data_IF_293488422021
#
_entry.id   IF_293488422021
#
_cell.length_a   1.000
_cell.length_b   1.000
_cell.length_c   1.000
_cell.angle_alpha   90.00
_cell.angle_beta   90.00
_cell.angle_gamma   90.00
#
_symmetry.space_group_name_H-M   'P 1'
#
loop_
_entity.id
_entity.type
_entity.pdbx_description
1 polymer ?
#
# COMPACT_ATOMS: atom_id res chain seq x y z
N UNK A 1 -15.11 -24.45 -8.95
CA UNK A 1 -15.97 -23.91 -10.20
C UNK A 1 -15.43 -22.42 -10.81
N UNK A 2 -14.61 -21.56 -10.40
CA UNK A 2 -14.20 -20.42 -11.45
C UNK A 2 -13.71 -20.93 -12.20
N UNK A 3 -11.91 -21.24 -11.94
CA UNK A 3 -11.13 -21.85 -12.40
C UNK A 3 -11.39 -23.22 -13.35
N UNK A 4 -12.41 -23.98 -12.87
CA UNK A 4 -13.19 -25.18 -13.89
C UNK A 4 -13.87 -24.31 -15.04
N UNK A 5 -14.39 -23.00 -14.98
CA UNK A 5 -15.19 -22.47 -16.39
C UNK A 5 -14.12 -21.08 -16.98
N UNK A 6 -13.01 -21.78 -16.78
CA UNK A 6 -11.78 -21.01 -16.83
C UNK A 6 -11.58 -19.12 -16.31
N UNK A 7 -11.97 -18.85 -15.90
CA UNK A 7 -11.56 -17.65 -15.05
C UNK A 7 -10.06 -17.91 -14.64
N UNK A 8 -9.35 -16.70 -14.80
CA UNK A 8 -7.94 -16.67 -14.76
C UNK A 8 -7.90 -16.15 -13.84
N UNK A 9 -6.87 -15.80 -13.11
CA UNK A 9 -6.32 -15.43 -12.20
C UNK A 9 -6.30 -13.87 -11.72
N UNK A 10 -6.23 -12.87 -10.93
CA UNK A 10 -5.46 -11.28 -11.24
C UNK A 10 -3.96 -11.67 -11.96
N UNK A 11 -3.01 -12.31 -11.31
CA UNK A 11 -1.82 -12.15 -11.25
C UNK A 11 -1.16 -13.01 -13.19
N UNK A 12 -2.20 -13.75 -13.59
CA UNK A 12 -2.09 -14.47 -14.93
C UNK A 12 -3.01 -12.18 -15.83
N UNK A 13 -3.88 -12.07 -15.63
CA UNK A 13 -4.52 -10.91 -16.00
C UNK A 13 -3.42 -10.25 -16.32
N UNK A 14 -3.02 -9.80 -14.74
CA UNK A 14 -1.59 -8.55 -15.12
C UNK A 14 -0.81 -8.67 -16.51
N UNK A 15 -0.24 -9.91 -16.74
CA UNK A 15 0.53 -10.18 -17.40
C UNK A 15 0.19 -10.31 -19.07
N UNK A 16 -1.37 -10.68 -19.09
CA UNK A 16 -1.89 -11.10 -20.48
C UNK A 16 -2.98 -10.46 -21.16
N UNK A 17 -3.83 -9.61 -19.90
CA UNK A 17 -4.53 -9.03 -20.74
C UNK A 17 -4.44 -7.80 -21.40
N UNK A 18 -3.23 -6.79 -20.97
CA UNK A 18 -2.64 -5.23 -21.59
C UNK A 18 -1.35 -5.59 -21.23
N UNK A 19 -1.05 -4.37 -22.30
CA UNK A 19 0.61 -3.97 -22.17
C UNK A 19 0.67 -2.88 -20.79
N UNK A 20 1.75 -2.76 -20.11
CA UNK A 20 1.62 -2.26 -19.34
C UNK A 20 3.27 -1.96 -18.99
N UNK A 21 3.65 -0.52 -19.30
CA UNK A 21 4.99 -0.23 -19.54
C UNK A 21 5.41 -0.06 -17.83
N UNK A 22 4.85 0.07 -17.11
CA UNK A 22 5.20 0.11 -15.51
C UNK A 22 4.35 -0.59 -14.42
N UNK A 23 5.04 -1.37 -13.69
CA UNK A 23 4.23 -2.39 -12.50
C UNK A 23 4.98 -2.06 -11.55
N UNK A 24 4.56 -1.32 -10.21
CA UNK A 24 5.68 -0.92 -9.44
C UNK A 24 4.35 -1.67 -7.85
N UNK A 25 5.05 -2.28 -7.26
CA UNK A 25 4.24 -2.51 -5.97
C UNK A 25 4.60 -3.81 -4.75
N UNK A 26 3.84 -4.72 -4.39
CA UNK A 26 4.29 -5.83 -3.86
C UNK A 26 3.57 -7.11 -4.67
N UNK A 27 3.58 -8.18 -4.24
CA UNK A 27 2.76 -9.60 -4.58
C UNK A 27 3.80 -10.59 -5.40
N UNK A 28 4.83 -10.56 -4.97
CA UNK A 28 5.61 -11.25 -5.15
C UNK A 28 5.33 -12.82 -5.42
N UNK A 29 4.67 -13.51 -4.06
CA UNK A 29 4.22 -14.78 -4.05
C UNK A 29 3.30 -15.05 -5.17
N UNK A 30 2.25 -14.46 -5.87
CA UNK A 30 1.30 -14.54 -6.62
C UNK A 30 1.86 -14.80 -8.36
N UNK A 31 3.20 -14.54 -8.45
CA UNK A 31 3.89 -14.47 -9.29
C UNK A 31 4.84 -16.09 -9.90
N UNK A 32 5.00 -17.10 -9.05
CA UNK A 32 5.81 -17.97 -9.13
C UNK A 32 5.34 -18.85 -8.59
N UNK A 33 5.89 -19.89 -9.16
CA UNK A 33 5.45 -21.52 -9.18
C UNK A 33 5.72 -21.82 -7.06
N UNK A 34 4.73 -23.02 -7.17
CA UNK A 34 4.57 -23.04 -5.77
C UNK A 34 5.96 -24.13 -4.98
N UNK A 35 6.16 -23.10 -4.08
CA UNK A 35 7.86 -23.43 -3.52
C UNK A 35 9.05 -22.89 -3.80
N UNK A 36 8.82 -21.54 -4.87
CA UNK A 36 9.71 -20.63 -5.35
C UNK A 36 10.30 -20.18 -3.98
N UNK A 37 11.36 -20.09 -3.95
CA UNK A 37 11.66 -19.17 -2.79
C UNK A 37 11.95 -17.82 -2.68
N UNK A 38 11.39 -16.89 -1.88
CA UNK A 38 11.25 -15.76 -2.37
C UNK A 38 12.79 -15.02 -2.09
N UNK A 39 12.90 -13.59 -3.03
CA UNK A 39 13.96 -13.92 -2.87
C UNK A 39 14.97 -12.34 -1.21
N UNK A 40 13.67 -11.98 -0.84
CA UNK A 40 14.03 -11.41 0.56
C UNK A 40 14.08 -12.28 1.33
N UNK A 41 12.89 -13.12 1.79
CA UNK A 41 12.72 -14.16 2.84
C UNK A 41 12.79 -15.67 2.36
N UNK A 42 14.15 -15.78 1.61
CA UNK A 42 14.21 -17.49 1.21
C UNK A 42 14.45 -18.47 2.34
N UNK A 43 14.42 -18.35 3.61
CA UNK A 43 13.91 -18.91 4.91
C UNK A 43 12.51 -19.10 5.14
N UNK A 44 11.48 -18.55 4.67
CA UNK A 44 10.22 -18.40 4.86
C UNK A 44 9.36 -18.61 3.89
N UNK A 45 9.06 -20.40 4.32
CA UNK A 45 8.05 -20.89 3.28
C UNK A 45 6.74 -20.41 3.27
N UNK A 46 6.67 -19.44 4.33
CA UNK A 46 5.10 -18.50 4.08
C UNK A 46 5.05 -17.83 3.06
N UNK A 47 6.40 -17.01 2.27
CA UNK A 47 6.41 -16.28 1.42
C UNK A 47 7.17 -16.68 0.05
N UNK A 48 7.04 -17.86 -0.14
CA UNK A 48 7.35 -18.60 -1.42
C UNK A 48 6.13 -18.83 -2.07
N UNK A 49 6.39 -18.14 -3.31
CA UNK A 49 5.63 -18.76 -4.64
C UNK A 49 4.43 -19.53 -4.43
N UNK A 50 3.42 -19.40 -4.75
CA UNK A 50 2.16 -20.06 -4.31
C UNK A 50 1.13 -20.50 -5.86
N UNK A 51 1.80 -20.69 -7.30
CA UNK A 51 1.09 -20.95 -7.98
C UNK A 51 1.23 -22.29 -8.38
N UNK A 52 -0.02 -23.00 -8.40
CA UNK A 52 0.13 -24.52 -8.11
C UNK A 52 -0.19 -24.72 -9.83
N UNK A 53 -0.13 -23.60 -11.04
CA UNK A 53 -0.13 -24.20 -12.44
C UNK A 53 1.69 -24.03 -12.95
N UNK A 54 2.39 -24.11 -12.40
CA UNK A 54 3.65 -24.14 -12.08
C UNK A 54 4.37 -23.18 -13.55
N UNK A 55 3.52 -21.93 -13.59
CA UNK A 55 3.78 -20.81 -14.46
C UNK A 55 4.84 -19.89 -13.27
N UNK A 56 5.95 -19.32 -13.83
CA UNK A 56 6.67 -18.18 -13.76
C UNK A 56 6.24 -17.15 -14.46
N UNK A 57 5.15 -15.91 -14.28
CA UNK A 57 4.38 -15.17 -15.08
C UNK A 57 5.83 -13.84 -14.79
N UNK A 58 6.46 -14.08 -14.22
CA UNK A 58 7.85 -12.80 -14.33
C UNK A 58 8.42 -12.95 -15.73
N UNK A 59 8.91 -13.94 -15.51
CA UNK A 59 9.52 -14.63 -17.06
C UNK A 59 8.93 -14.39 -18.17
N UNK A 60 8.04 -15.02 -17.61
CA UNK A 60 6.24 -14.57 -19.15
C UNK A 60 6.33 -13.33 -19.70
N UNK A 61 6.72 -12.20 -18.80
CA UNK A 61 6.73 -10.82 -18.96
C UNK A 61 7.96 -10.24 -19.29
N UNK A 62 8.70 -10.68 -19.50
CA UNK A 62 10.03 -10.47 -19.25
C UNK A 62 10.46 -10.08 -20.73
N UNK A 63 10.43 -10.36 -21.57
CA UNK A 63 10.64 -10.22 -23.75
C UNK A 63 11.06 -8.83 -23.58
N UNK A 64 12.24 -8.62 -23.21
CA UNK A 64 12.80 -7.26 -23.48
C UNK A 64 12.53 -6.04 -22.52
N UNK A 65 12.18 -6.57 -20.96
CA UNK A 65 11.63 -6.05 -20.21
C UNK A 65 12.30 -5.89 -18.92
N UNK A 66 12.25 -5.06 -18.08
CA UNK A 66 13.12 -5.43 -16.82
C UNK A 66 12.34 -5.76 -15.52
N UNK A 67 13.22 -6.95 -14.82
CA UNK A 67 12.54 -7.29 -13.43
C UNK A 67 13.34 -6.84 -12.61
N UNK A 68 12.94 -6.28 -11.28
CA UNK A 68 13.17 -6.05 -10.44
C UNK A 68 12.44 -6.21 -8.71
N UNK A 69 13.41 -6.53 -7.80
CA UNK A 69 13.09 -6.95 -6.43
C UNK A 69 12.82 -5.74 -5.11
N UNK A 70 14.10 -5.06 -5.24
CA UNK A 70 14.50 -4.23 -4.19
C UNK A 70 14.84 -2.32 -4.93
N UNK A 71 14.95 -1.97 -4.29
CA UNK A 71 14.87 -0.15 -4.14
C UNK A 71 16.21 -0.22 -4.97
N UNK A 72 17.31 -0.52 -4.93
CA UNK A 72 18.53 -0.49 -5.83
C UNK A 72 18.51 -0.62 -7.10
N UNK A 73 17.61 -2.08 -7.49
CA UNK A 73 17.46 -1.76 -8.53
C UNK A 73 16.52 -1.33 -9.86
N UNK A 74 15.23 -0.91 -8.48
CA UNK A 74 14.50 0.12 -9.22
C UNK A 74 15.32 1.47 -9.41
N UNK A 75 15.89 1.62 -9.31
CA UNK A 75 16.64 3.11 -9.16
C UNK A 75 17.95 3.39 -10.42
N UNK A 76 18.44 2.04 -10.20
CA UNK A 76 18.94 1.89 -11.61
C UNK A 76 18.69 1.57 -12.92
N UNK A 77 17.24 0.85 -12.52
CA UNK A 77 16.46 0.64 -14.00
C UNK A 77 15.65 1.77 -14.53
N UNK A 78 15.34 2.72 -13.33
CA UNK A 78 15.20 4.34 -14.10
C UNK A 78 16.27 5.42 -14.40
N UNK A 79 17.38 4.86 -14.37
CA UNK A 79 18.56 5.69 -14.81
C UNK A 79 18.82 4.91 -15.93
N UNK A 80 18.12 3.45 -16.34
CA UNK A 80 18.91 3.24 -18.04
C UNK A 80 17.98 3.79 -18.96
N UNK A 81 18.40 4.31 -20.06
CA UNK A 81 17.31 5.16 -20.66
C UNK A 81 16.68 3.79 -21.80
N UNK A 82 17.21 2.78 -21.63
CA UNK A 82 16.47 1.52 -22.58
C UNK A 82 15.64 0.55 -21.95
N UNK A 83 15.28 1.23 -20.78
CA UNK A 83 14.59 0.42 -20.03
C UNK A 83 12.78 0.92 -19.98
N UNK A 84 12.18 0.72 -20.97
CA UNK A 84 10.88 1.06 -21.48
C UNK A 84 9.78 0.09 -20.39
N UNK A 85 10.31 -0.90 -20.05
CA UNK A 85 8.96 -1.58 -19.79
C UNK A 85 10.12 -1.93 -18.18
N UNK A 86 9.06 -1.93 -17.00
CA UNK A 86 9.81 -2.33 -15.42
C UNK A 86 8.78 -2.83 -14.68
N UNK A 87 9.06 -4.04 -14.09
CA UNK A 87 8.62 -4.43 -13.26
C UNK A 87 8.88 -4.69 -12.01
N UNK A 88 8.60 -3.75 -10.48
CA UNK A 88 9.31 -3.89 -9.51
C UNK A 88 8.24 -4.54 -9.10
N UNK A 89 8.95 -5.86 -8.19
CA UNK A 89 8.13 -6.43 -6.96
C UNK A 89 8.72 -6.49 -5.71
N UNK A 90 8.37 -5.34 -4.39
CA UNK A 90 9.20 -5.18 -3.42
C UNK A 90 8.43 -6.23 -2.36
N UNK A 91 7.69 -6.76 -2.60
CA UNK A 91 7.48 -8.07 -1.27
C UNK A 91 6.51 -9.28 -1.42
N UNK A 92 6.62 -9.95 -0.53
CA UNK A 92 5.99 -11.30 -0.93
C UNK A 92 4.14 -11.04 -1.45
N UNK A 93 4.16 -10.10 -0.37
CA UNK A 93 1.94 -9.69 -0.82
C UNK A 93 1.98 -8.26 -0.61
N UNK A 94 1.23 -7.67 -0.14
CA UNK A 94 1.44 -6.22 0.29
C UNK A 94 2.88 -5.55 0.64
N UNK A 95 3.43 -4.07 0.25
CA UNK A 95 4.14 -3.65 1.19
C UNK A 95 4.12 -3.51 2.30
N UNK A 96 5.15 -3.12 3.03
CA UNK A 96 5.44 -2.54 4.65
C UNK A 96 4.49 -1.33 4.61
N UNK A 97 4.35 -0.94 5.52
CA UNK A 97 4.28 0.65 5.72
C UNK A 97 4.81 1.08 5.20
N UNK A 98 4.72 2.86 5.18
CA UNK A 98 6.30 3.34 4.65
C UNK A 98 6.82 4.03 5.88
N UNK A 99 5.73 3.84 7.47
CA UNK A 99 7.04 4.26 8.55
C UNK A 99 7.98 2.89 9.10
N UNK A 100 7.52 1.50 8.34
CA UNK A 100 8.34 0.64 9.32
C UNK A 100 9.06 0.03 8.25
N UNK A 101 8.90 0.32 6.73
CA UNK A 101 9.74 -0.14 5.52
C UNK A 101 11.09 -0.20 5.85
N UNK A 102 11.59 -1.09 5.29
CA UNK A 102 13.23 -1.18 5.16
C UNK A 102 13.66 -0.36 4.17
N UNK A 103 14.16 0.82 4.29
CA UNK A 103 14.43 2.17 3.54
C UNK A 103 15.54 1.60 2.40
N UNK A 104 16.49 0.58 2.82
CA UNK A 104 17.32 0.37 1.71
C UNK A 104 17.09 -0.77 0.93
N UNK A 105 16.14 -1.58 1.15
CA UNK A 105 15.06 -2.91 0.54
C UNK A 105 14.12 -2.10 -0.23
N UNK A 106 13.00 -1.85 -0.01
CA UNK A 106 11.93 -1.36 -0.31
C UNK A 106 11.94 0.50 -0.75
N UNK A 107 11.28 0.78 -1.83
CA UNK A 107 10.55 2.36 -2.18
C UNK A 107 10.09 2.48 -1.06
N UNK A 108 9.87 3.97 -1.01
CA UNK A 108 8.42 4.42 -0.69
C UNK A 108 7.90 4.65 -2.14
N UNK A 109 6.52 4.90 -1.63
CA UNK A 109 5.20 5.30 -2.81
C UNK A 109 5.50 6.36 -3.53
N UNK A 110 6.70 7.63 -2.81
CA UNK A 110 7.25 8.68 -3.75
C UNK A 110 8.27 8.51 -4.54
N UNK A 111 8.86 7.10 -4.28
CA UNK A 111 10.09 7.11 -5.11
C UNK A 111 9.75 6.31 -6.31
N UNK A 112 8.56 5.42 -5.73
CA UNK A 112 7.99 4.89 -6.93
C UNK A 112 7.13 5.17 -7.74
N UNK A 113 6.52 6.43 -7.89
CA UNK A 113 6.25 7.12 -8.49
C UNK A 113 6.81 8.13 -9.52
N UNK A 114 7.85 8.45 -9.08
CA UNK A 114 8.96 9.65 -9.72
C UNK A 114 9.86 8.21 -10.45
N UNK A 115 9.49 6.89 -10.59
CA UNK A 115 10.11 6.21 -11.20
C UNK A 115 9.38 5.56 -12.19
N UNK A 116 8.20 5.56 -12.05
CA UNK A 116 6.86 5.28 -13.08
C UNK A 116 7.00 6.47 -14.24
N UNK A 117 7.09 7.48 -13.53
CA UNK A 117 6.91 9.26 -14.06
C UNK A 117 7.99 8.81 -15.43
N UNK A 118 9.13 8.99 -14.56
CA UNK A 118 10.77 8.71 -15.28
C UNK A 118 10.48 7.96 -16.42
N UNK A 119 9.79 7.10 -16.07
CA UNK A 119 9.83 5.58 -17.67
C UNK A 119 9.32 6.21 -18.54
N UNK A 120 8.00 6.44 -18.00
CA UNK A 120 6.36 6.48 -19.20
C UNK A 120 6.63 7.71 -19.52
N UNK A 121 6.84 8.95 -19.17
CA UNK A 121 7.79 10.07 -19.52
C UNK A 121 8.27 10.35 -20.98
N UNK A 122 8.99 9.07 -21.59
CA UNK A 122 9.90 9.02 -22.36
C UNK A 122 9.07 8.70 -23.66
N UNK A 123 7.82 8.44 -23.89
CA UNK A 123 6.15 8.84 -24.61
C UNK A 123 6.13 9.57 -24.99
N UNK A 124 6.36 10.06 -25.95
CA UNK A 124 6.20 11.76 -26.62
C UNK A 124 4.73 11.60 -27.03
N UNK A 125 3.74 10.53 -27.38
CA UNK A 125 2.66 10.38 -26.63
C UNK A 125 1.81 10.64 -25.76
N UNK A 126 2.28 11.13 -24.53
CA UNK A 126 2.04 10.91 -23.15
C UNK A 126 1.81 9.23 -22.29
N UNK A 127 1.31 9.48 -21.31
CA UNK A 127 1.38 8.13 -20.34
C UNK A 127 -0.29 8.70 -19.60
N UNK A 128 -0.75 7.65 -19.39
CA UNK A 128 -1.25 7.05 -18.00
C UNK A 128 -0.73 6.58 -16.57
N UNK A 129 -1.10 7.01 -15.65
CA UNK A 129 -0.85 6.29 -14.43
C UNK A 129 -1.54 6.40 -13.24
N UNK A 130 -1.25 5.11 -12.53
CA UNK A 130 -2.35 4.89 -11.84
C UNK A 130 -1.55 4.64 -9.98
N UNK A 131 -1.67 5.35 -9.25
CA UNK A 131 -1.04 5.04 -7.80
C UNK A 131 -1.77 5.30 -6.77
N UNK A 132 -1.73 4.24 -5.98
CA UNK A 132 -2.49 4.11 -5.13
C UNK A 132 -1.77 3.36 -3.54
N UNK A 133 -2.29 3.68 -2.87
CA UNK A 133 -1.65 3.45 -0.76
C UNK A 133 -2.23 2.73 0.15
N UNK A 134 -1.74 2.09 1.00
CA UNK A 134 -2.35 1.42 2.03
C UNK A 134 -3.01 1.80 3.12
N UNK A 135 -3.54 3.12 2.82
CA UNK A 135 -4.74 3.86 4.02
C UNK A 135 -5.65 2.84 4.47
N UNK A 136 -6.40 2.16 3.47
CA UNK A 136 -7.51 1.50 4.12
C UNK A 136 -7.09 0.69 5.13
N UNK A 137 -5.91 -0.47 5.39
CA UNK A 137 -5.52 -1.60 5.81
C UNK A 137 -4.96 -1.09 7.14
N UNK A 138 -4.50 0.36 7.34
CA UNK A 138 -4.16 1.12 8.90
C UNK A 138 -5.68 1.13 9.04
N UNK A 139 -7.16 1.91 8.21
CA UNK A 139 -8.46 2.21 8.65
C UNK A 139 -8.86 0.40 9.40
N UNK A 140 -8.78 -0.09 8.75
CA UNK A 140 -9.21 -1.91 9.19
C UNK A 140 -8.30 -2.51 10.20
N UNK A 141 -7.22 -1.92 10.54
CA UNK A 141 -6.23 -2.62 11.04
C UNK A 141 -7.09 -1.97 12.74
N UNK A 142 -8.21 -0.86 12.65
CA UNK A 142 -8.06 -0.01 13.39
C UNK A 142 -7.10 0.98 14.29
N UNK A 143 -6.07 1.32 13.15
CA UNK A 143 -4.69 1.79 13.82
C UNK A 143 -5.14 3.37 13.04
N UNK A 144 -5.30 4.40 13.26
CA UNK A 144 -5.07 5.59 12.56
C UNK A 144 -3.76 6.31 12.65
N UNK A 145 -2.42 5.66 13.09
CA UNK A 145 -1.38 6.22 13.25
C UNK A 145 -0.88 5.72 11.83
N UNK A 146 -1.38 4.20 11.41
CA UNK A 146 -1.03 3.92 10.40
C UNK A 146 -1.40 4.43 9.03
N UNK A 147 -2.62 4.59 9.25
CA UNK A 147 -3.70 5.33 8.19
C UNK A 147 -2.89 6.52 7.66
N UNK A 148 -2.85 7.48 8.91
CA UNK A 148 -2.62 8.74 8.73
C UNK A 148 -1.21 8.98 8.04
N UNK A 149 -0.68 7.91 8.25
CA UNK A 149 1.01 8.48 7.53
C UNK A 149 1.33 7.29 6.70
N UNK A 150 0.64 6.94 6.09
CA UNK A 150 0.58 6.44 4.56
C UNK A 150 -0.58 7.46 4.18
N UNK A 151 -1.37 7.78 4.31
CA UNK A 151 -2.16 9.09 3.61
C UNK A 151 -0.65 10.54 3.51
N UNK A 152 0.09 11.16 4.17
CA UNK A 152 1.01 11.85 4.27
C UNK A 152 2.26 11.37 3.27
N UNK A 153 2.57 9.89 2.82
CA UNK A 153 3.53 9.46 1.87
C UNK A 153 2.51 9.53 0.74
N UNK A 154 1.39 9.35 0.47
CA UNK A 154 0.18 9.51 -0.60
C UNK A 154 0.52 10.70 -1.18
N UNK A 155 0.26 11.84 0.01
CA UNK A 155 0.40 13.31 -0.41
C UNK A 155 1.76 13.77 -0.67
N UNK A 156 2.79 13.21 -0.51
CA UNK A 156 4.21 13.52 -0.83
C UNK A 156 4.26 12.99 -2.60
N UNK A 157 3.98 11.60 -2.84
CA UNK A 157 3.47 11.10 -3.97
C UNK A 157 3.12 12.44 -5.08
N UNK A 158 1.89 12.71 -4.38
CA UNK A 158 1.35 13.82 -5.43
C UNK A 158 2.30 14.99 -5.78
N UNK A 159 2.65 15.60 -4.25
CA UNK A 159 3.75 16.61 -4.39
C UNK A 159 4.73 16.35 -5.80
N UNK A 160 5.54 15.34 -5.42
CA UNK A 160 6.44 14.79 -6.51
C UNK A 160 5.93 14.13 -7.77
N UNK A 161 5.03 14.40 -8.14
CA UNK A 161 4.26 14.18 -9.41
C UNK A 161 4.20 15.70 -9.70
N UNK A 162 3.25 16.48 -9.57
CA UNK A 162 3.42 17.76 -9.32
C UNK A 162 4.53 18.20 -9.97
N UNK A 163 5.67 18.14 -9.10
CA UNK A 163 7.14 18.68 -9.76
C UNK A 163 7.67 17.82 -11.01
N UNK A 164 7.25 16.94 -11.63
CA UNK A 164 7.73 16.16 -11.93
C UNK A 164 6.83 16.45 -13.77
N UNK A 165 5.71 17.19 -13.68
CA UNK A 165 5.17 16.92 -15.00
C UNK A 165 4.13 18.42 -14.53
N UNK A 166 4.25 18.76 -15.92
CA UNK A 166 3.43 20.00 -16.14
C UNK A 166 2.05 20.47 -16.54
N UNK A 167 1.62 20.61 -15.52
CA UNK A 167 -0.08 20.99 -15.19
C UNK A 167 -0.64 21.78 -16.68
N UNK A 168 -0.24 22.02 -17.16
CA UNK A 168 -0.56 22.77 -18.85
C UNK A 168 -0.69 21.24 -19.51
N UNK A 169 -0.07 20.29 -19.53
CA UNK A 169 -0.36 19.25 -19.97
C UNK A 169 -1.01 17.63 -19.74
N UNK A 170 -1.01 17.84 -18.03
CA UNK A 170 -1.18 16.85 -17.36
C UNK A 170 -2.30 17.13 -16.91
N UNK A 171 -3.31 15.77 -16.61
CA UNK A 171 -4.79 15.99 -15.88
C UNK A 171 -4.43 15.14 -15.03
N UNK A 172 -4.19 15.66 -13.23
CA UNK A 172 -3.91 14.64 -12.35
C UNK A 172 -5.60 14.90 -11.13
N UNK A 173 -5.94 13.38 -11.11
CA UNK A 173 -7.35 13.24 -9.99
C UNK A 173 -7.08 12.77 -8.92
N UNK A 174 -7.11 13.10 -7.98
CA UNK A 174 -7.24 12.62 -6.98
C UNK A 174 -8.39 12.45 -5.97
N UNK A 175 -8.54 10.85 -5.54
CA UNK A 175 -9.87 10.86 -5.38
C UNK A 175 -9.35 9.45 -4.11
N UNK A 176 -10.93 9.17 -3.24
CA UNK A 176 -10.68 7.89 -2.66
C UNK A 176 -12.02 6.89 -2.92
N UNK A 177 -12.09 5.53 -3.41
CA UNK A 177 -12.73 4.85 -3.81
C UNK A 177 -14.21 4.71 -2.69
N UNK A 178 -13.99 4.32 -1.45
CA UNK A 178 -14.67 5.25 -0.34
C UNK A 178 -14.16 5.27 0.79
N UNK A 179 -15.06 5.35 1.56
CA UNK A 179 -14.66 6.21 3.10
C UNK A 179 -14.36 5.08 4.17
N UNK A 180 -13.78 5.00 5.67
CA UNK A 180 -14.10 3.88 6.54
C UNK A 180 -15.09 4.90 8.01
N UNK A 181 -15.49 4.64 8.92
CA UNK A 181 -16.36 4.82 9.85
C UNK A 181 -15.54 5.54 10.65
N UNK A 182 -14.04 6.09 10.46
CA UNK A 182 -13.37 6.79 10.86
C UNK A 182 -13.82 8.25 11.33
N UNK A 183 -13.77 8.73 12.59
CA UNK A 183 -13.98 10.15 13.15
C UNK A 183 -13.15 11.09 13.70
N UNK A 184 -13.23 12.10 13.44
CA UNK A 184 -11.95 13.22 14.64
C UNK A 184 -13.01 14.27 15.26
N UNK A 185 -12.66 13.57 16.64
CA UNK A 185 -14.12 14.59 17.54
C UNK A 185 -13.29 15.27 18.76
N UNK A 186 -13.77 15.43 20.04
CA UNK A 186 -13.40 15.84 21.17
C UNK A 186 -13.28 17.15 21.52
N UNK A 187 -13.51 18.18 21.29
CA UNK A 187 -13.38 19.38 20.83
C UNK A 187 -11.76 20.13 21.69
N UNK A 188 -10.84 19.36 20.75
CA UNK A 188 -9.42 19.40 21.41
C UNK A 188 -9.11 20.66 21.09
N UNK A 189 -8.14 21.31 21.74
CA UNK A 189 -7.28 22.45 21.55
C UNK A 189 -6.09 22.05 20.65
N UNK A 190 -5.30 22.83 20.24
CA UNK A 190 -3.89 21.31 20.01
C UNK A 190 -3.44 20.14 20.34
N UNK A 191 -3.76 20.07 21.64
CA UNK A 191 -4.39 18.81 21.96
C UNK A 191 -5.45 18.37 22.99
N UNK A 192 -5.82 17.56 22.81
CA UNK A 192 -7.21 17.24 23.97
C UNK A 192 -7.35 16.72 25.48
N UNK A 193 -8.18 17.55 26.54
CA UNK A 193 -7.23 16.98 27.61
C UNK A 193 -8.81 16.93 28.77
N UNK A 194 -9.87 16.61 28.17
CA UNK A 194 -11.53 16.10 28.72
C UNK A 194 -11.13 14.60 29.47
N UNK A 195 -12.39 14.21 30.14
CA UNK A 195 -12.45 12.97 30.40
C UNK A 195 -13.77 12.61 30.13
N UNK A 196 -14.56 11.67 29.57
CA UNK A 196 -15.68 10.89 29.22
C UNK A 196 -16.64 11.30 30.88
N UNK A 197 -17.87 10.88 30.85
CA UNK A 197 -18.63 10.51 31.98
C UNK A 197 -18.52 9.22 32.75
N UNK A 198 -17.58 8.82 32.19
CA UNK A 198 -16.89 7.47 33.12
C UNK A 198 -15.95 7.82 33.66
N UNK A 199 -15.80 9.29 33.70
CA UNK A 199 -14.08 9.79 34.24
C UNK A 199 -12.85 9.12 33.67
N UNK A 200 -12.70 8.54 32.89
CA UNK A 200 -11.54 8.09 31.74
C UNK A 200 -11.23 8.97 30.43
N UNK A 201 -10.50 8.99 30.46
CA UNK A 201 -9.44 9.66 28.89
C UNK A 201 -9.86 9.39 27.94
N UNK A 202 -10.12 9.99 27.02
CA UNK A 202 -10.77 9.18 25.50
C UNK A 202 -9.75 10.21 24.60
N UNK A 203 -9.48 8.95 22.64
CA UNK A 203 -8.93 9.76 22.03
C UNK A 203 -9.77 10.50 21.38
N UNK A 204 -9.39 11.43 20.32
CA UNK A 204 -9.89 12.54 19.77
C UNK A 204 -10.35 11.83 18.60
N UNK A 205 -9.66 10.79 17.81
CA UNK A 205 -9.90 9.71 17.06
C UNK A 205 -10.14 8.70 17.71
N UNK A 206 -11.54 7.73 16.88
CA UNK A 206 -12.54 6.96 17.42
C UNK A 206 -12.79 6.01 15.92
N UNK A 207 -13.62 5.09 16.01
CA UNK A 207 -13.77 4.38 15.02
C UNK A 207 -15.04 3.85 15.31
N UNK A 208 -16.39 4.26 14.36
CA UNK A 208 -17.77 3.30 14.33
C UNK A 208 -17.32 1.50 15.30
N UNK A 209 -16.61 0.97 14.55
CA UNK A 209 -16.70 -0.53 14.44
C UNK A 209 -14.84 -1.00 14.18
N UNK A 210 -14.73 -1.91 14.60
CA UNK A 210 -13.49 -3.05 14.19
C UNK A 210 -12.60 -3.01 15.78
N UNK A 211 -11.60 -3.36 15.61
CA UNK A 211 -10.53 -4.73 16.58
C UNK A 211 -10.13 -3.35 18.00
N UNK A 212 -10.45 -2.30 17.96
CA UNK A 212 -10.24 -1.68 19.40
C UNK A 212 -10.89 -1.29 20.03
N UNK A 213 -12.61 -2.15 19.54
CA UNK A 213 -13.45 -2.52 20.62
C UNK A 213 -12.87 -2.75 22.20
N UNK A 214 -12.91 -1.50 23.48
CA UNK A 214 -12.18 -2.20 24.58
C UNK A 214 -12.93 -3.17 25.31
N UNK A 215 -13.76 -4.08 24.85
CA UNK A 215 -14.62 -4.53 26.30
C UNK A 215 -15.74 -4.27 27.27
N UNK A 216 -16.41 -4.70 28.03
CA UNK A 216 -17.63 -4.42 29.10
C UNK A 216 -16.78 -3.10 29.93
N UNK A 217 -16.10 -2.83 29.75
CA UNK A 217 -15.32 -1.63 30.36
C UNK A 217 -13.91 -1.20 29.66
N UNK A 218 -14.78 -0.35 29.60
CA UNK A 218 -13.56 0.85 28.55
C UNK A 218 -12.54 1.19 29.25
N UNK A 219 -11.53 0.64 28.43
CA UNK A 219 -10.14 1.12 29.05
C UNK A 219 -9.48 2.54 29.34
N UNK A 220 -9.06 3.03 29.92
CA UNK A 220 -8.27 4.31 30.27
C UNK A 220 -7.57 4.15 29.47
N UNK A 221 -7.29 5.07 28.63
CA UNK A 221 -5.82 5.91 27.53
C UNK A 221 -5.07 7.13 28.21
N UNK A 222 -3.42 7.16 28.00
CA UNK A 222 -2.52 7.89 28.59
C UNK A 222 -2.30 8.30 26.72
N UNK A 223 -1.73 9.88 26.83
CA UNK A 223 -0.92 9.97 25.34
C UNK A 223 0.23 9.56 25.33
N UNK A 224 1.08 8.35 25.57
CA UNK A 224 2.27 7.42 25.83
C UNK A 224 1.49 6.29 24.56
N UNK A 225 0.42 6.15 25.38
CA UNK A 225 -0.67 4.63 24.57
C UNK A 225 -1.14 4.88 23.16
N UNK A 226 -1.82 6.35 23.12
CA UNK A 226 -2.59 6.67 22.29
C UNK A 226 -1.68 6.95 21.17
N UNK A 227 -0.25 7.50 21.18
CA UNK A 227 0.77 7.99 20.41
C UNK A 227 1.44 6.76 19.63
N UNK A 228 1.02 5.65 20.22
CA UNK A 228 1.91 4.41 19.99
C UNK A 228 1.77 4.06 18.07
N UNK A 229 2.40 3.89 17.18
CA UNK A 229 2.14 2.85 16.15
C UNK A 229 0.90 2.09 15.63
N UNK A 230 0.87 1.05 16.87
CA UNK A 230 0.43 0.36 17.12
C UNK A 230 -0.98 0.46 17.38
N UNK A 231 -1.41 1.83 18.01
CA UNK A 231 -2.54 1.84 18.79
C UNK A 231 -3.96 1.68 18.07
N UNK A 232 -4.59 0.74 18.46
CA UNK A 232 -6.14 0.44 18.15
C UNK A 232 -6.64 2.03 18.75
N UNK A 233 -7.72 2.43 17.97
CA UNK A 233 -8.18 3.69 18.26
C UNK A 233 -9.65 2.75 19.21
N UNK A 234 -10.53 3.25 19.89
CA UNK A 234 -11.47 2.73 20.76
C UNK A 234 -12.75 2.69 19.55
N UNK A 235 -13.41 1.27 19.47
CA UNK A 235 -14.31 1.52 18.60
C UNK A 235 -15.73 1.18 19.67
N UNK A 236 -16.95 1.20 18.90
CA UNK A 236 -18.52 1.02 19.52
C UNK A 236 -18.82 -0.38 19.45
N UNK A 237 -18.52 -1.01 18.08
CA UNK A 237 -18.77 -2.70 17.47
C UNK A 237 -17.66 -3.46 17.36
N UNK A 238 -17.74 -4.12 18.46
CA UNK A 238 -16.14 -5.36 18.04
C UNK A 238 -16.51 -6.05 16.95
N UNK A 239 -15.67 -5.81 15.76
CA UNK A 239 -15.30 -6.58 14.53
C UNK A 239 -13.57 -6.77 14.30
N UNK A 240 -13.22 -8.23 13.30
CA UNK A 240 -11.64 -8.50 13.28
C UNK A 240 -11.27 -7.43 12.63
N UNK A 241 -11.64 -7.12 11.75
CA UNK A 241 -11.47 -5.46 10.86
C UNK A 241 -12.23 -4.63 10.81
N UNK A 242 -12.36 -3.12 11.03
CA UNK A 242 -13.04 -2.43 10.79
C UNK A 242 -13.83 -2.32 9.35
N UNK A 243 -14.83 -1.37 9.16
CA UNK A 243 -15.42 -1.25 7.84
C UNK A 243 -15.48 -0.44 7.80
N UNK A 244 -15.48 0.06 5.73
CA UNK A 244 -16.11 1.09 5.00
C UNK A 244 -16.98 1.88 5.42
N UNK A 245 -16.71 2.92 5.22
CA UNK A 245 -17.76 4.08 5.60
C UNK A 245 -18.95 4.40 4.57
#
# INVERSE_FOLDING_TARGET
>A
DARSQGCKDIAWQLVHNVDINVILGGGRKYMTPVGTPDPEYPTYNTENGIREDGNNLINMWLEGARYVWNRTEMLAAAADPRVDYLMGLFEPGDMKYNLVRNTTLDPSLTEMMEVAITILSRNPNGFYLFVEDKIDHGHHDGAAHKALTEAVEFDRAVERAGALTDEAQTLTVITADHSHVFSFGGYTLRLASSRATDKKNYTSILYGNGPGYPGTSRTDVDDNTAEQYDYKQQAAVPLSSETHG
#
